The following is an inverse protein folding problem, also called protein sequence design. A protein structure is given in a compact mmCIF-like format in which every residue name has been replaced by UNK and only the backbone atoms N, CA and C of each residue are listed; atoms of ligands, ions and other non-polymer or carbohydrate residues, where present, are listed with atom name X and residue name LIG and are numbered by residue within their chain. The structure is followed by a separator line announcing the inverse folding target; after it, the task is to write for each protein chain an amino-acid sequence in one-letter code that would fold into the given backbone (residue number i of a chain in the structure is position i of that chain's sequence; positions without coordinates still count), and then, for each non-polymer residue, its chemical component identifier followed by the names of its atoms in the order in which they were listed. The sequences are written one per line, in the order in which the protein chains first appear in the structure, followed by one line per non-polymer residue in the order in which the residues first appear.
data_IF_617724903494
#
_entry.id   IF_617724903494
#
_cell.length_a   1.000
_cell.length_b   1.000
_cell.length_c   1.000
_cell.angle_alpha   90.00
_cell.angle_beta   90.00
_cell.angle_gamma   90.00
#
_symmetry.space_group_name_H-M   'P 1'
#
loop_
_entity.id
_entity.type
_entity.pdbx_description
1 polymer ?
#
# COMPACT_ATOMS: atom_id res chain seq x y z
N UNK A 1 -2.48 12.97 7.22
CA UNK A 1 -2.45 11.50 7.50
C UNK A 1 -3.67 10.62 6.56
N UNK A 2 -2.71 9.98 6.34
CA UNK A 2 -3.48 8.77 5.10
C UNK A 2 -3.50 7.47 5.57
N UNK A 3 -4.85 6.64 6.27
CA UNK A 3 -5.07 5.49 6.36
C UNK A 3 -4.24 4.18 5.52
N UNK A 4 -3.62 3.62 5.89
CA UNK A 4 -3.17 2.44 6.00
C UNK A 4 -3.34 1.11 6.63
N UNK A 5 -4.12 -0.12 5.86
CA UNK A 5 -4.14 -1.47 6.21
C UNK A 5 -3.31 -2.91 5.71
N UNK A 6 -2.58 -3.16 6.44
CA UNK A 6 -1.86 -4.09 5.98
C UNK A 6 -2.33 -5.69 6.34
N UNK A 7 -2.49 -6.69 5.51
CA UNK A 7 -2.79 -8.16 5.65
C UNK A 7 -1.57 -9.03 5.76
N UNK A 8 -1.43 -10.06 6.39
CA UNK A 8 -0.79 -10.68 5.99
C UNK A 8 -1.29 -12.41 6.19
N UNK A 9 -1.13 -13.01 5.20
CA UNK A 9 -2.49 -14.67 4.76
C UNK A 9 -1.49 -15.70 4.46
N UNK A 10 -1.92 -16.85 4.58
CA UNK A 10 -1.72 -18.39 3.74
C UNK A 10 -0.28 -18.13 4.31
N UNK A 11 0.53 -18.19 5.63
CA UNK A 11 1.95 -18.57 5.59
C UNK A 11 2.39 -19.75 4.79
N UNK A 12 3.26 -20.24 3.90
CA UNK A 12 3.48 -20.99 3.51
C UNK A 12 4.77 -21.94 4.54
N UNK A 13 5.17 -23.41 4.32
CA UNK A 13 6.19 -23.55 5.39
C UNK A 13 7.65 -22.88 4.34
N UNK A 14 8.07 -22.35 3.57
CA UNK A 14 8.78 -21.56 3.30
C UNK A 14 9.07 -20.11 3.77
N UNK A 15 7.89 -19.78 4.29
CA UNK A 15 7.83 -18.54 4.93
C UNK A 15 7.21 -16.95 4.58
N UNK A 16 6.66 -17.70 2.97
CA UNK A 16 6.10 -16.96 2.10
C UNK A 16 4.89 -16.70 2.59
N UNK A 17 4.06 -15.16 2.65
CA UNK A 17 2.95 -14.79 2.62
C UNK A 17 2.49 -14.79 1.35
N UNK A 18 1.17 -14.51 1.55
CA UNK A 18 0.31 -13.33 0.25
C UNK A 18 0.24 -12.08 1.63
N UNK A 19 0.67 -11.39 1.13
CA UNK A 19 0.69 -9.68 1.67
C UNK A 19 0.08 -8.85 0.67
N UNK A 20 -0.68 -8.24 1.33
CA UNK A 20 -1.73 -7.14 0.86
C UNK A 20 -1.84 -5.96 1.45
N UNK A 21 -1.83 -4.39 1.10
CA UNK A 21 -1.63 -3.73 1.54
C UNK A 21 -2.93 -2.90 0.45
N UNK A 22 -3.77 -2.30 1.55
CA UNK A 22 -4.70 -0.65 0.85
C UNK A 22 -3.94 0.50 1.71
N UNK A 23 -4.01 0.68 0.50
CA UNK A 23 -3.40 2.88 1.04
C UNK A 23 -4.37 3.52 0.29
N UNK A 24 -4.86 4.41 1.17
CA UNK A 24 -5.36 5.90 0.86
C UNK A 24 -4.42 6.22 0.48
N UNK A 25 -4.40 7.29 -0.69
CA UNK A 25 -3.49 8.28 -0.94
C UNK A 25 -4.13 9.29 -2.13
N UNK A 26 -3.16 10.96 -2.06
CA UNK A 26 -3.46 12.02 -2.64
C UNK A 26 -3.53 11.73 -4.19
N UNK A 27 -4.37 12.42 -4.99
CA UNK A 27 -4.12 11.87 -6.59
C UNK A 27 -2.99 12.67 -7.08
N UNK A 28 -2.56 13.23 -6.29
CA UNK A 28 -0.99 13.96 -6.46
C UNK A 28 0.16 13.49 -6.69
N UNK A 29 0.67 12.41 -5.47
CA UNK A 29 1.41 11.45 -4.97
C UNK A 29 1.40 10.38 -5.76
N UNK A 30 -0.07 9.69 -6.48
CA UNK A 30 0.07 8.26 -7.27
C UNK A 30 1.55 8.39 -7.95
N UNK A 31 1.87 8.88 -9.21
CA UNK A 31 2.15 8.47 -10.08
C UNK A 31 3.80 8.17 -9.28
N UNK A 32 4.37 8.60 -8.67
CA UNK A 32 5.49 8.44 -7.72
C UNK A 32 5.66 7.14 -6.99
N UNK A 33 4.58 7.12 -5.88
CA UNK A 33 3.71 5.89 -5.60
C UNK A 33 4.17 5.05 -5.90
N UNK A 34 3.34 4.99 -7.23
CA UNK A 34 2.82 3.71 -7.98
C UNK A 34 4.05 3.25 -8.91
N UNK A 35 5.25 4.37 -8.88
CA UNK A 35 6.68 3.90 -9.86
C UNK A 35 7.23 3.24 -8.82
N UNK A 36 7.53 3.54 -7.43
CA UNK A 36 8.43 3.08 -6.50
C UNK A 36 7.82 1.30 -5.96
N UNK A 37 6.57 1.14 -5.87
CA UNK A 37 6.18 0.35 -5.76
C UNK A 37 5.95 -0.72 -7.04
N UNK A 38 6.01 -0.54 -7.97
CA UNK A 38 6.33 -1.44 -9.51
C UNK A 38 7.98 -1.70 -9.16
N UNK A 39 8.87 -1.17 -8.95
CA UNK A 39 10.36 -0.83 -8.75
C UNK A 39 10.72 -1.55 -7.65
N UNK A 40 9.76 -1.94 -6.65
CA UNK A 40 10.10 -2.99 -5.68
C UNK A 40 9.60 -4.70 -5.59
N UNK A 41 9.16 -4.91 -7.09
CA UNK A 41 8.57 -5.34 -7.32
C UNK A 41 7.07 -6.25 -6.47
N UNK A 42 6.16 -5.31 -6.63
CA UNK A 42 5.31 -5.54 -5.45
C UNK A 42 4.16 -4.80 -6.80
N UNK A 43 3.04 -5.80 -7.31
CA UNK A 43 1.83 -6.24 -8.13
C UNK A 43 0.85 -4.42 -7.08
N UNK A 44 0.54 -3.66 -8.17
CA UNK A 44 -0.76 -2.50 -7.83
C UNK A 44 -1.83 -3.85 -8.86
N UNK A 45 -3.02 -4.25 -7.83
CA UNK A 45 -3.98 -4.75 -7.94
C UNK A 45 -5.07 -3.84 -8.17
N UNK A 46 -5.21 -2.70 -8.32
CA UNK A 46 -6.49 -1.87 -8.00
C UNK A 46 -5.70 -0.26 -7.74
N UNK A 47 -6.73 0.40 -8.65
CA UNK A 47 -6.45 1.97 -7.98
C UNK A 47 -7.80 2.71 -8.22
N UNK A 48 -8.67 3.05 -7.15
CA UNK A 48 -10.14 3.52 -7.80
C UNK A 48 -10.35 4.65 -6.07
N UNK A 49 -10.95 4.87 -6.40
CA UNK A 49 -11.71 6.55 -5.15
C UNK A 49 -13.13 5.77 -4.47
N UNK A 50 -13.20 6.04 -3.17
CA UNK A 50 -15.03 5.82 -2.75
C UNK A 50 -15.49 6.49 -2.53
N UNK A 51 -15.19 7.58 -2.70
CA UNK A 51 -16.34 8.98 -2.86
C UNK A 51 -16.29 9.90 -3.66
N UNK A 52 -17.35 10.63 -4.52
CA UNK A 52 -18.03 11.02 -5.53
C UNK A 52 -17.96 12.77 -4.90
N UNK A 53 -16.82 13.42 -5.76
CA UNK A 53 -16.66 14.94 -5.56
C UNK A 53 -15.80 15.13 -4.40
N UNK A 54 -15.38 14.60 -3.81
CA UNK A 54 -14.03 15.21 -2.32
C UNK A 54 -13.00 16.06 -3.34
N UNK A 55 -13.04 17.25 -2.17
CA UNK A 55 -11.43 17.46 -2.09
C UNK A 55 -11.11 17.80 -0.93
N UNK A 56 -9.51 17.15 -0.67
CA UNK A 56 -8.90 17.04 -2.12
C UNK A 56 -9.28 15.76 -2.36
N UNK A 57 -8.69 14.82 -3.50
CA UNK A 57 -8.99 13.75 -4.11
C UNK A 57 -8.26 12.93 -3.83
N UNK A 58 -9.48 11.88 -2.55
CA UNK A 58 -8.34 10.73 -2.30
C UNK A 58 -8.61 9.72 -2.76
N UNK A 59 -7.43 8.51 -3.62
CA UNK A 59 -7.81 7.57 -3.96
C UNK A 59 -7.06 6.64 -3.17
N UNK A 60 -7.77 4.66 -3.56
CA UNK A 60 -6.96 4.11 -2.98
C UNK A 60 -6.11 3.13 -3.90
N UNK A 61 -5.20 2.69 -3.54
CA UNK A 61 -4.09 2.17 -4.05
C UNK A 61 -4.27 0.05 -3.43
N UNK A 62 -4.65 -0.41 -4.25
CA UNK A 62 -4.43 -1.96 -3.50
C UNK A 62 -3.53 -2.65 -3.86
N UNK A 63 -2.24 -3.29 -3.18
CA UNK A 63 -1.07 -3.81 -3.82
C UNK A 63 -1.15 -5.25 -3.11
N UNK A 64 -0.70 -5.82 -3.68
CA UNK A 64 -0.03 -7.56 -3.29
C UNK A 64 1.33 -8.12 -3.60
N UNK A 65 2.02 -9.01 -2.59
CA UNK A 65 3.36 -9.59 -3.11
C UNK A 65 3.27 -11.36 -3.05
N UNK A 66 3.41 -11.87 -3.01
CA UNK A 66 3.83 -13.89 -2.62
C UNK A 66 5.34 -13.88 -2.36
N UNK A 67 5.82 -13.09 -0.62
CA UNK A 67 6.80 -13.18 -0.52
C UNK A 67 7.18 -13.41 1.23
N UNK A 68 8.21 -13.29 2.04
CA UNK A 68 7.83 -13.01 3.22
C UNK A 68 7.89 -11.80 3.88
N UNK A 69 6.97 -11.52 5.17
CA UNK A 69 6.22 -10.70 5.14
C UNK A 69 7.10 -9.10 5.62
N UNK A 70 7.79 -9.71 6.14
CA UNK A 70 9.31 -9.00 6.75
C UNK A 70 9.60 -8.02 5.45
N UNK A 71 10.32 -8.97 4.29
CA UNK A 71 10.40 -8.26 2.91
C UNK A 71 9.40 -7.35 2.58
N UNK A 72 8.38 -7.73 1.93
CA UNK A 72 7.53 -6.70 2.17
C UNK A 72 7.25 -5.34 2.54
N UNK A 73 7.31 -5.94 3.96
CA UNK A 73 7.14 -4.54 4.90
C UNK A 73 8.31 -3.69 4.52
N UNK A 74 9.49 -3.76 4.56
CA UNK A 74 10.75 -3.11 4.06
C UNK A 74 10.61 -2.50 2.89
N UNK A 75 10.14 -3.38 1.41
CA UNK A 75 9.71 -2.82 0.40
C UNK A 75 8.47 -1.59 0.64
N UNK A 76 7.40 -2.15 1.17
CA UNK A 76 6.57 -0.97 1.08
C UNK A 76 7.22 0.29 1.90
N UNK A 77 7.74 0.31 3.04
CA UNK A 77 8.14 1.21 3.94
C UNK A 77 9.10 2.53 3.26
N UNK A 78 10.00 1.75 2.14
CA UNK A 78 10.87 2.78 1.35
C UNK A 78 9.74 3.48 0.58
N UNK A 79 9.19 2.44 -0.60
CA UNK A 79 7.89 3.34 -0.79
C UNK A 79 7.12 4.21 -0.10
N UNK A 80 6.66 4.02 1.15
CA UNK A 80 6.20 5.56 1.74
C UNK A 80 7.36 6.77 1.81
N UNK A 81 8.60 6.72 1.61
CA UNK A 81 9.57 7.93 1.88
C UNK A 81 8.87 8.82 0.57
N UNK A 82 8.50 8.49 -0.66
CA UNK A 82 8.18 8.96 -1.60
C UNK A 82 6.97 9.88 -1.20
N UNK A 83 5.94 9.78 0.20
CA UNK A 83 4.82 10.27 0.36
C UNK A 83 5.07 11.83 1.18
N UNK A 84 4.37 12.62 0.81
CA UNK A 84 4.67 14.13 1.56
C UNK A 84 3.51 13.82 2.77
N UNK A 85 2.51 12.80 2.78
CA UNK A 85 1.55 12.83 3.42
C UNK A 85 1.71 11.70 4.47
N UNK A 86 2.24 11.57 5.54
CA UNK A 86 2.25 10.27 6.69
C UNK A 86 1.39 9.13 6.53
N UNK A 87 1.59 8.18 6.50
CA UNK A 87 0.76 6.85 6.31
C UNK A 87 0.29 6.88 8.15
N UNK A 88 -1.24 6.13 8.52
CA UNK A 88 -1.43 6.05 9.76
C UNK A 88 -2.10 4.18 9.81
N UNK A 89 -1.72 3.61 10.47
CA UNK A 89 -2.01 2.45 11.22
C UNK A 89 -3.58 2.66 11.88
N UNK A 90 -4.55 2.29 10.91
CA UNK A 90 -6.00 2.50 11.93
C UNK A 90 -5.77 1.59 13.24
N UNK A 91 -5.54 1.36 14.25
CA UNK A 91 -5.88 1.04 15.48
C UNK A 91 -7.26 0.66 16.19
N UNK A 92 -7.67 -0.39 15.13
CA UNK A 92 -8.99 -0.49 15.03
C UNK A 92 -9.33 -1.78 15.43
N UNK A 93 -9.13 -2.46 16.55
CA UNK A 93 -9.58 -3.64 17.15
C UNK A 93 -9.11 -4.93 16.23
#
# INVERSE_FOLDING_TARGET
MIPVGISFESLDQNGNALNFGEIAILQEEIPLFMQSIVQQGIIVSALHNHWLYMKPLIMYIHIQSVEPPLSFAKKLANSFSFLSSYPITDNES
#
